data_IF_214113872836
#
_entry.id   IF_214113872836
#
_cell.length_a   1.000
_cell.length_b   1.000
_cell.length_c   1.000
_cell.angle_alpha   90.00
_cell.angle_beta   90.00
_cell.angle_gamma   90.00
#
_symmetry.space_group_name_H-M   'P 1'
#
loop_
_entity.id
_entity.type
_entity.pdbx_description
1 polymer ?
#
# COMPACT_ATOMS: atom_id res chain seq x y z
N UNK A 1 -15.01 13.80 -9.49
CA UNK A 1 -13.68 13.20 -9.92
C UNK A 1 -13.30 13.29 -8.53
N UNK A 2 -12.77 11.89 -8.04
CA UNK A 2 -11.83 11.65 -6.64
C UNK A 2 -10.70 12.02 -7.16
N UNK A 3 -9.50 12.80 -6.26
CA UNK A 3 -8.44 13.01 -6.17
C UNK A 3 -7.53 11.68 -6.48
N UNK A 4 -6.86 11.34 -7.31
CA UNK A 4 -6.21 10.00 -7.60
C UNK A 4 -4.56 10.38 -7.41
N UNK A 5 -3.68 10.03 -6.64
CA UNK A 5 -2.14 9.86 -6.46
C UNK A 5 -1.58 9.07 -7.36
N UNK A 6 -0.86 9.23 -8.27
CA UNK A 6 0.04 8.58 -9.05
C UNK A 6 1.17 8.29 -8.56
N UNK A 7 1.95 7.10 -8.80
CA UNK A 7 3.24 6.05 -7.79
C UNK A 7 3.69 6.18 -9.41
N UNK A 8 4.91 5.63 -9.39
CA UNK A 8 5.79 5.31 -10.17
C UNK A 8 6.57 4.47 -9.45
N UNK A 9 6.81 2.81 -9.76
CA UNK A 9 7.59 1.83 -8.86
C UNK A 9 8.49 1.24 -10.14
N UNK A 10 9.84 0.68 -9.81
CA UNK A 10 10.46 0.33 -10.82
C UNK A 10 11.04 -0.99 -9.78
N UNK A 11 10.36 -1.97 -10.93
CA UNK A 11 10.62 -3.16 -10.28
C UNK A 11 11.81 -3.80 -11.06
N UNK A 12 12.09 -4.89 -10.27
CA UNK A 12 13.63 -5.48 -11.36
C UNK A 12 12.76 -6.65 -12.68
N UNK A 13 13.09 -6.76 -13.13
CA UNK A 13 13.06 -7.34 -14.38
C UNK A 13 12.54 -8.67 -14.30
N UNK A 14 13.24 -9.57 -13.13
CA UNK A 14 12.59 -10.55 -12.66
C UNK A 14 11.33 -10.62 -12.21
N UNK A 15 11.39 -9.58 -11.50
CA UNK A 15 9.49 -9.41 -10.86
C UNK A 15 8.77 -8.89 -12.24
N UNK A 16 9.01 -8.33 -12.89
CA UNK A 16 8.33 -7.71 -14.16
C UNK A 16 7.64 -8.81 -14.60
N UNK A 17 8.93 -9.63 -14.74
CA UNK A 17 8.15 -10.84 -15.86
C UNK A 17 7.45 -11.64 -14.94
N UNK A 18 7.25 -11.97 -14.14
CA UNK A 18 6.07 -12.79 -12.94
C UNK A 18 4.93 -11.80 -13.00
N UNK A 19 4.99 -10.82 -12.60
CA UNK A 19 4.13 -10.21 -12.59
C UNK A 19 2.94 -9.57 -13.72
N UNK A 20 3.97 -9.69 -14.84
CA UNK A 20 3.03 -9.69 -16.23
C UNK A 20 2.47 -11.02 -16.53
N UNK A 21 3.29 -12.45 -16.60
CA UNK A 21 2.63 -13.38 -15.94
C UNK A 21 1.29 -13.53 -15.40
N UNK A 22 0.87 -13.28 -14.19
CA UNK A 22 0.22 -13.43 -13.58
C UNK A 22 -0.67 -12.57 -13.73
N UNK A 23 -0.70 -11.72 -13.99
CA UNK A 23 -1.64 -10.43 -14.42
C UNK A 23 -2.53 -11.18 -15.74
N UNK A 24 -1.65 -11.72 -16.73
CA UNK A 24 -2.05 -12.28 -17.66
C UNK A 24 -3.16 -13.64 -17.51
N UNK A 25 -2.93 -14.38 -16.89
CA UNK A 25 -3.17 -15.79 -16.52
C UNK A 25 -4.66 -15.32 -15.46
N UNK A 26 -4.76 -14.13 -14.57
CA UNK A 26 -6.21 -13.40 -13.77
C UNK A 26 -6.75 -12.96 -15.11
N UNK A 27 -6.49 -12.50 -15.97
CA UNK A 27 -7.15 -11.82 -16.99
C UNK A 27 -6.88 -10.03 -16.67
N UNK A 28 -6.55 -9.60 -15.40
CA UNK A 28 -5.96 -8.38 -14.95
C UNK A 28 -5.07 -7.31 -15.65
N UNK A 29 -5.32 -6.00 -15.44
CA UNK A 29 -4.07 -4.81 -15.73
C UNK A 29 -3.37 -5.13 -14.74
N UNK A 30 -1.96 -4.71 -14.98
CA UNK A 30 -0.94 -4.59 -14.08
C UNK A 30 -1.53 -3.83 -13.35
N UNK A 31 -2.05 -2.75 -13.00
CA UNK A 31 -2.26 -1.68 -12.31
C UNK A 31 -3.73 -2.62 -11.39
N UNK A 32 -4.40 -2.84 -11.94
CA UNK A 32 -5.33 -4.22 -10.96
C UNK A 32 -4.69 -5.01 -9.91
N UNK A 33 -3.63 -5.65 -10.71
CA UNK A 33 -3.00 -6.47 -9.36
C UNK A 33 -2.74 -5.99 -8.76
N UNK A 34 -1.93 -4.79 -8.78
CA UNK A 34 -1.09 -4.23 -7.70
C UNK A 34 -2.20 -3.45 -6.79
N UNK A 35 -3.26 -3.01 -7.40
CA UNK A 35 -4.48 -2.55 -6.43
C UNK A 35 -5.05 -3.54 -5.61
N UNK A 36 -5.15 -4.85 -5.61
CA UNK A 36 -5.76 -6.13 -5.42
C UNK A 36 -4.27 -6.81 -4.07
N UNK A 37 -3.20 -6.44 -5.01
CA UNK A 37 -2.19 -7.51 -4.05
C UNK A 37 -2.24 -6.28 -2.44
N UNK A 38 -2.11 -4.66 -2.75
CA UNK A 38 -2.40 -3.93 -1.80
C UNK A 38 -3.54 -4.11 -0.43
N UNK A 39 -4.92 -4.13 -1.67
CA UNK A 39 -5.93 -4.27 -0.47
C UNK A 39 -6.08 -5.75 0.63
N UNK A 40 -5.32 -6.63 -0.60
CA UNK A 40 -5.22 -8.22 0.41
C UNK A 40 -4.19 -7.79 1.56
N UNK A 41 -2.88 -6.93 1.56
CA UNK A 41 -2.31 -6.77 2.38
C UNK A 41 -2.54 -5.71 3.30
N UNK A 42 -3.09 -4.28 3.25
CA UNK A 42 -3.92 -3.76 4.24
C UNK A 42 -4.87 -4.73 5.22
N UNK A 43 -5.97 -5.70 4.42
CA UNK A 43 -6.78 -6.44 5.30
C UNK A 43 -5.88 -6.84 5.83
N UNK A 44 -4.51 -7.80 5.99
CA UNK A 44 -3.48 -8.94 7.04
C UNK A 44 -2.90 -7.53 7.80
N UNK A 45 -2.83 -6.30 7.50
CA UNK A 45 -2.23 -5.02 8.37
C UNK A 45 -3.23 -4.72 9.48
N UNK A 46 -5.04 -4.69 8.85
CA UNK A 46 -5.44 -4.49 9.92
C UNK A 46 -5.88 -5.58 11.01
N UNK A 47 -5.56 -6.38 10.94
CA UNK A 47 -5.92 -7.83 12.05
C UNK A 47 -4.31 -8.24 12.60
N UNK A 48 -3.44 -6.70 12.25
CA UNK A 48 -1.81 -7.23 12.95
C UNK A 48 -2.48 -6.02 14.34
N UNK A 49 -2.63 -6.82 15.34
CA UNK A 49 -2.39 -6.15 16.44
C UNK A 49 -1.42 -5.21 16.94
N UNK A 50 -0.07 -5.94 16.64
CA UNK A 50 1.22 -5.22 16.68
C UNK A 50 1.75 -3.97 16.30
N UNK A 51 0.69 -4.07 14.19
CA UNK A 51 0.90 -2.90 13.32
C UNK A 51 -0.06 -1.89 13.89
N UNK A 52 -1.57 -2.39 14.01
CA UNK A 52 -2.56 -1.16 15.21
C UNK A 52 -2.02 -0.49 15.88
N UNK A 53 -0.72 -1.52 16.96
CA UNK A 53 -0.65 -0.46 18.07
C UNK A 53 0.93 0.68 17.71
N UNK A 54 1.52 0.15 16.65
CA UNK A 54 2.50 1.01 16.18
C UNK A 54 2.21 2.19 15.54
N UNK A 55 1.02 2.15 14.73
CA UNK A 55 0.31 3.04 13.93
C UNK A 55 -0.64 4.12 14.70
N UNK A 56 -1.17 3.48 15.79
CA UNK A 56 -1.82 4.31 16.95
C UNK A 56 -0.84 5.08 17.71
N UNK A 57 0.41 4.66 18.26
CA UNK A 57 1.67 5.64 18.62
C UNK A 57 2.12 6.73 17.76
N UNK A 58 2.55 6.55 16.34
CA UNK A 58 2.83 7.90 15.74
C UNK A 58 1.92 8.60 15.38
N UNK A 59 0.50 8.13 15.05
CA UNK A 59 -0.72 9.07 14.97
C UNK A 59 -0.77 10.08 16.32
N UNK A 60 -0.31 9.55 17.56
CA UNK A 60 -0.28 9.86 18.42
C UNK A 60 0.88 11.24 18.91
N UNK A 61 2.40 10.67 18.22
CA UNK A 61 3.51 11.59 18.39
C UNK A 61 3.17 12.35 17.61
N UNK A 62 3.07 12.44 16.15
CA UNK A 62 2.53 13.35 15.23
C UNK A 62 1.49 14.31 15.57
N UNK A 63 0.33 13.88 16.18
CA UNK A 63 -0.08 15.05 16.72
C UNK A 63 0.21 15.69 17.88
N UNK A 64 1.14 15.35 18.61
CA UNK A 64 1.96 16.24 19.66
C UNK A 64 2.80 16.55 18.76
N UNK A 65 3.65 16.76 18.44
CA UNK A 65 4.13 17.82 17.20
C UNK A 65 3.17 18.94 16.44
N UNK A 66 2.43 18.56 16.09
CA UNK A 66 1.27 19.56 15.04
C UNK A 66 1.13 20.55 16.14
N UNK A 67 0.80 20.10 17.53
CA UNK A 67 -0.05 20.81 18.28
C UNK A 67 1.44 21.70 19.17
N UNK A 68 2.44 21.79 18.59
CA UNK A 68 3.99 22.72 18.98
C UNK A 68 4.23 23.75 17.89
N UNK A 69 3.50 23.44 16.42
CA UNK A 69 4.08 24.12 15.36
C UNK A 69 2.82 24.79 15.03
N UNK A 70 1.12 24.84 15.30
CA UNK A 70 0.48 25.82 15.38
C UNK A 70 -0.11 25.98 16.51
#
# INVERSE_FOLDING_TARGET
MTAAKVYTIRVPESDAQQIEFVARVEGLSINELFRTALDQYFEVLRDDAGFVGRAKAQLAHDRKIAKRLV
#
